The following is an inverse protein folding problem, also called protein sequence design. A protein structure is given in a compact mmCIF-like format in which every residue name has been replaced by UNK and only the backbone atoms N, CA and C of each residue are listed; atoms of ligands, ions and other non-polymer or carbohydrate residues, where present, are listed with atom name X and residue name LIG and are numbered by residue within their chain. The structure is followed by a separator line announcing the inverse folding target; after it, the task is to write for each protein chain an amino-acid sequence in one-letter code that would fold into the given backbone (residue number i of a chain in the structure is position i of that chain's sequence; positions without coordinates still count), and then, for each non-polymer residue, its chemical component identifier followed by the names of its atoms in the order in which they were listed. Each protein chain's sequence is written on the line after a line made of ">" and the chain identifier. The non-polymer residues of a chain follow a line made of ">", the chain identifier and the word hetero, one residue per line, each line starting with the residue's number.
data_IF_544626782424
#
_entry.id   IF_544626782424
#
_cell.length_a   1.000
_cell.length_b   1.000
_cell.length_c   1.000
_cell.angle_alpha   90.00
_cell.angle_beta   90.00
_cell.angle_gamma   90.00
#
_symmetry.space_group_name_H-M   'P 1'
#
loop_
_entity.id
_entity.type
_entity.pdbx_description
1 polymer ?
#
# COMPACT_ATOMS: atom_id res chain seq x y z
N UNK A 1 23.26 19.62 -24.02
CA UNK A 1 22.85 19.37 -22.73
C UNK A 1 23.56 18.47 -22.68
N UNK A 2 24.08 17.72 -21.48
CA UNK A 2 24.46 16.12 -20.97
C UNK A 2 23.07 16.05 -20.19
N UNK A 3 22.85 14.89 -20.38
CA UNK A 3 21.63 14.32 -19.46
C UNK A 3 22.25 14.08 -18.08
N UNK A 4 23.07 14.14 -17.49
CA UNK A 4 23.74 14.63 -16.10
C UNK A 4 23.88 15.70 -15.43
N UNK A 5 23.81 16.82 -16.35
CA UNK A 5 23.29 18.13 -16.08
C UNK A 5 22.27 18.61 -15.73
N UNK A 6 21.02 17.82 -15.90
CA UNK A 6 19.72 18.21 -15.49
C UNK A 6 19.13 17.97 -13.75
N UNK A 7 18.22 18.75 -13.40
CA UNK A 7 18.09 18.82 -12.09
C UNK A 7 17.26 17.63 -11.39
N UNK A 8 17.70 17.16 -10.62
CA UNK A 8 16.92 16.14 -9.95
C UNK A 8 15.19 15.67 -10.35
N UNK A 9 14.96 16.59 -10.27
CA UNK A 9 13.14 16.68 -10.59
C UNK A 9 13.13 16.52 -11.95
N UNK A 10 14.25 17.36 -13.37
CA UNK A 10 13.33 17.17 -14.62
C UNK A 10 14.16 15.38 -14.52
N UNK A 11 14.93 14.91 -13.79
CA UNK A 11 15.35 13.67 -14.61
C UNK A 11 14.47 12.76 -13.49
N UNK A 12 13.50 12.89 -12.09
CA UNK A 12 12.43 12.34 -11.36
C UNK A 12 11.21 12.25 -12.79
N UNK A 13 11.18 13.55 -13.08
CA UNK A 13 10.12 13.70 -14.17
C UNK A 13 10.23 12.62 -15.72
N UNK A 14 11.59 12.58 -16.30
CA UNK A 14 12.00 11.68 -17.19
C UNK A 14 12.02 10.46 -16.98
N UNK A 15 11.79 9.91 -15.48
CA UNK A 15 11.71 8.22 -15.22
C UNK A 15 10.90 8.23 -15.31
N UNK A 16 9.30 9.06 -14.58
CA UNK A 16 8.18 9.62 -14.74
C UNK A 16 7.49 9.09 -16.00
N UNK A 17 7.92 9.98 -17.11
CA UNK A 17 6.94 9.88 -18.05
C UNK A 17 7.25 8.65 -18.77
N UNK A 18 8.81 8.10 -19.25
CA UNK A 18 9.29 7.33 -19.83
C UNK A 18 8.86 5.70 -19.37
N UNK A 19 8.50 5.66 -18.60
CA UNK A 19 8.68 4.23 -17.10
C UNK A 19 9.69 3.12 -17.48
N UNK A 20 10.67 3.66 -17.96
CA UNK A 20 11.81 3.02 -18.33
C UNK A 20 12.99 2.43 -17.29
N UNK A 21 12.71 1.03 -16.88
CA UNK A 21 13.62 0.85 -15.43
C UNK A 21 15.30 0.89 -16.40
N UNK A 22 15.52 0.92 -17.54
CA UNK A 22 16.68 0.84 -18.16
C UNK A 22 17.11 2.42 -17.83
N UNK A 23 16.70 3.06 -17.67
CA UNK A 23 17.27 4.57 -17.55
C UNK A 23 18.00 4.71 -16.17
N UNK A 24 17.70 3.52 -15.08
CA UNK A 24 18.58 3.42 -14.09
C UNK A 24 20.26 3.35 -14.17
N UNK A 25 20.77 2.67 -15.54
CA UNK A 25 21.94 2.53 -15.78
C UNK A 25 22.26 3.29 -16.50
N UNK A 26 21.50 4.52 -17.05
CA UNK A 26 22.18 5.48 -17.92
C UNK A 26 23.19 6.03 -16.83
N UNK A 27 23.25 6.44 -16.08
CA UNK A 27 24.01 7.32 -14.86
C UNK A 27 23.65 7.45 -13.66
N UNK A 28 24.69 7.60 -12.62
CA UNK A 28 24.26 7.67 -11.14
C UNK A 28 23.64 8.81 -10.61
N UNK A 29 22.79 9.23 -11.54
CA UNK A 29 21.63 10.48 -10.88
C UNK A 29 20.85 9.87 -10.93
N UNK A 30 20.49 8.86 -12.45
CA UNK A 30 19.32 8.35 -12.71
C UNK A 30 19.02 7.16 -11.88
N UNK A 31 20.19 6.17 -11.89
CA UNK A 31 19.94 5.43 -10.50
C UNK A 31 19.27 5.88 -8.95
N UNK A 32 19.52 7.09 -8.95
CA UNK A 32 19.70 7.83 -7.57
C UNK A 32 17.64 7.97 -7.73
N UNK A 33 17.34 8.89 -8.60
CA UNK A 33 15.43 8.99 -9.09
C UNK A 33 15.34 7.53 -9.37
N UNK A 34 15.66 6.40 -9.83
CA UNK A 34 14.94 5.49 -9.89
C UNK A 34 14.73 4.87 -8.91
N UNK A 35 15.74 4.61 -7.57
CA UNK A 35 15.54 4.24 -6.42
C UNK A 35 15.03 5.33 -5.62
N UNK A 36 14.55 6.63 -5.57
CA UNK A 36 13.64 7.42 -5.53
C UNK A 36 12.26 6.99 -4.32
N UNK A 37 11.98 7.15 -3.58
CA UNK A 37 10.35 6.40 -3.17
C UNK A 37 9.41 7.61 -3.70
N UNK A 38 9.59 8.58 -3.53
CA UNK A 38 8.73 9.73 -3.98
C UNK A 38 8.46 9.52 -5.86
N UNK A 39 8.73 9.22 -6.50
CA UNK A 39 9.43 8.97 -7.75
C UNK A 39 9.07 7.67 -8.20
N UNK A 40 9.47 6.39 -7.79
CA UNK A 40 8.81 5.46 -7.89
C UNK A 40 7.09 5.56 -7.47
N UNK A 41 7.04 6.09 -6.60
CA UNK A 41 5.35 6.13 -6.03
C UNK A 41 4.40 6.73 -7.42
N UNK A 42 5.17 7.96 -7.47
CA UNK A 42 4.37 9.16 -8.30
C UNK A 42 4.70 7.94 -9.95
N UNK A 43 5.61 7.19 -10.54
CA UNK A 43 5.34 6.34 -11.30
C UNK A 43 4.19 5.33 -11.14
N UNK A 44 4.27 4.87 -10.24
CA UNK A 44 3.08 3.15 -9.66
C UNK A 44 2.00 3.98 -10.22
N UNK A 45 1.55 5.00 -9.25
CA UNK A 45 0.53 5.88 -9.00
C UNK A 45 -0.60 6.02 -10.77
N UNK A 46 0.41 6.17 -11.74
CA UNK A 46 0.20 6.74 -13.21
C UNK A 46 0.77 5.46 -13.88
N UNK A 47 1.25 4.44 -13.53
CA UNK A 47 1.35 3.18 -14.47
C UNK A 47 -0.27 2.71 -15.04
N UNK A 48 0.28 2.50 -16.63
CA UNK A 48 -0.80 2.46 -17.16
C UNK A 48 -1.09 0.51 -17.41
N UNK A 49 -2.00 0.48 -16.12
CA UNK A 49 -2.06 -1.26 -16.12
C UNK A 49 -2.51 -1.38 -17.70
N UNK A 50 -3.08 -0.92 -18.55
CA UNK A 50 -3.79 -1.22 -19.57
C UNK A 50 -3.40 -2.15 -20.35
N UNK A 51 -1.61 -2.63 -20.26
CA UNK A 51 -1.03 -3.76 -21.04
C UNK A 51 -0.16 -4.63 -20.10
N UNK A 52 -0.92 -5.69 -20.19
CA UNK A 52 -0.28 -7.04 -20.71
C UNK A 52 0.56 -7.91 -19.42
N UNK A 53 0.36 -7.31 -17.69
CA UNK A 53 1.09 -8.10 -16.52
C UNK A 53 0.39 -8.55 -15.51
N UNK A 54 0.30 -9.82 -15.72
CA UNK A 54 -0.02 -11.01 -14.83
C UNK A 54 0.29 -10.77 -13.24
N UNK A 55 1.58 -10.38 -13.25
CA UNK A 55 2.11 -9.82 -12.05
C UNK A 55 2.41 -8.56 -11.51
N UNK A 56 2.82 -8.13 -10.13
CA UNK A 56 2.61 -6.85 -9.29
C UNK A 56 3.53 -6.41 -9.50
N UNK A 57 3.94 -4.92 -9.81
CA UNK A 57 5.08 -4.34 -9.96
C UNK A 57 6.16 -4.81 -9.15
N UNK A 58 5.84 -5.06 -7.70
CA UNK A 58 6.58 -5.21 -7.08
C UNK A 58 7.44 -6.85 -7.17
N UNK A 59 6.60 -7.61 -7.97
CA UNK A 59 7.14 -9.68 -8.16
C UNK A 59 8.10 -8.91 -9.73
N UNK A 60 7.94 -7.79 -10.34
CA UNK A 60 8.57 -7.90 -11.93
C UNK A 60 10.09 -7.19 -11.41
N UNK A 61 10.05 -6.34 -9.74
CA UNK A 61 11.33 -5.36 -9.64
C UNK A 61 11.59 -5.39 -8.20
N UNK A 62 11.93 -6.87 -8.05
CA UNK A 62 12.25 -7.74 -6.48
C UNK A 62 13.15 -6.82 -5.45
N UNK A 63 13.87 -6.02 -6.30
CA UNK A 63 14.72 -5.06 -5.52
C UNK A 63 13.94 -4.08 -4.73
N UNK A 64 12.98 -3.85 -5.43
CA UNK A 64 12.23 -2.67 -4.99
C UNK A 64 11.53 -2.76 -3.59
N UNK A 65 11.23 -4.55 -3.79
CA UNK A 65 10.43 -5.16 -2.54
C UNK A 65 11.23 -5.25 -1.47
N UNK A 66 12.40 -4.58 -1.21
CA UNK A 66 13.52 -4.64 -0.26
C UNK A 66 14.27 -3.36 0.16
N UNK A 67 13.33 -2.41 -0.26
CA UNK A 67 13.34 -0.86 -0.17
C UNK A 67 12.44 -0.67 1.05
N UNK A 68 12.57 -0.63 1.97
CA UNK A 68 11.39 -0.46 3.70
C UNK A 68 11.31 1.24 3.15
N UNK A 69 11.93 2.17 2.93
CA UNK A 69 11.20 3.82 2.50
C UNK A 69 10.49 3.50 1.63
N UNK A 70 10.38 2.73 0.54
CA UNK A 70 9.32 2.69 -0.45
C UNK A 70 7.78 2.02 0.41
N UNK A 71 8.66 0.79 0.90
CA UNK A 71 7.13 0.21 1.19
C UNK A 71 6.78 1.27 2.30
N UNK A 72 6.72 1.65 3.12
CA UNK A 72 6.80 2.68 3.57
C UNK A 72 6.29 4.02 3.32
N UNK A 73 6.54 4.09 1.98
CA UNK A 73 5.94 5.28 1.38
C UNK A 73 4.19 4.86 0.68
N UNK A 74 4.38 3.55 0.34
CA UNK A 74 3.15 2.77 -0.38
C UNK A 74 2.34 2.40 0.38
N UNK A 75 2.27 2.13 1.82
CA UNK A 75 1.44 2.18 2.74
C UNK A 75 1.30 3.25 3.76
N UNK A 76 1.56 4.68 3.72
CA UNK A 76 1.53 5.47 3.67
C UNK A 76 0.73 6.52 2.57
N UNK A 77 0.16 5.73 1.87
CA UNK A 77 -0.65 6.51 0.72
C UNK A 77 -2.30 6.06 1.33
N UNK A 78 -2.98 7.00 1.20
CA UNK A 78 -4.13 7.33 2.05
C UNK A 78 -5.37 7.00 0.39
N UNK A 79 -4.60 6.50 -1.01
CA UNK A 79 -5.14 6.27 -2.13
C UNK A 79 -5.03 5.18 -1.95
N UNK A 80 -6.26 4.82 -3.05
CA UNK A 80 -6.57 3.24 -3.20
C UNK A 80 -5.18 2.92 -4.64
N UNK A 81 -4.35 2.32 -3.73
CA UNK A 81 -3.12 1.60 -4.95
C UNK A 81 -3.93 0.31 -5.59
N UNK A 82 -3.51 0.25 -6.47
CA UNK A 82 -4.37 -1.23 -7.47
C UNK A 82 -3.61 -2.28 -6.95
N UNK A 83 -4.49 -3.50 -6.41
CA UNK A 83 -3.63 -4.77 -6.28
C UNK A 83 -2.79 -5.24 -7.20
N UNK A 84 -2.97 -4.44 -7.99
CA UNK A 84 -1.85 -5.17 -9.44
C UNK A 84 -0.85 -4.13 -8.86
N UNK A 85 -0.46 -3.25 -8.39
CA UNK A 85 0.71 -2.56 -7.76
C UNK A 85 1.57 -3.04 -6.47
N UNK A 86 0.55 -3.36 -5.44
CA UNK A 86 0.94 -3.94 -4.14
C UNK A 86 0.23 -5.19 -3.58
N UNK A 87 0.89 -6.48 -3.57
CA UNK A 87 0.42 -7.18 -2.61
C UNK A 87 0.53 -7.02 -1.08
N UNK A 88 -0.61 -6.76 -0.67
CA UNK A 88 -0.83 -6.74 1.17
C UNK A 88 0.34 -8.06 1.78
N UNK A 89 -0.45 -9.18 1.59
CA UNK A 89 0.50 -10.01 2.01
C UNK A 89 1.72 -10.72 1.86
N UNK A 90 2.74 -10.19 0.83
CA UNK A 90 3.52 -10.20 0.43
C UNK A 90 4.53 -9.17 0.94
N UNK A 91 4.20 -8.11 1.10
CA UNK A 91 4.40 -7.46 1.81
C UNK A 91 4.25 -7.29 3.54
N UNK A 92 3.72 -8.21 3.99
CA UNK A 92 3.71 -8.81 5.29
C UNK A 92 5.14 -9.86 5.61
N UNK A 93 4.75 -10.68 4.22
CA UNK A 93 5.75 -11.50 4.72
C UNK A 93 7.15 -10.55 4.42
N UNK A 94 7.23 -10.26 3.87
CA UNK A 94 9.17 -9.38 3.65
C UNK A 94 8.86 -8.66 5.17
N UNK A 95 7.83 -7.81 5.63
CA UNK A 95 8.25 -7.25 6.97
C UNK A 95 8.96 -8.11 7.91
N UNK A 96 8.40 -9.44 8.06
CA UNK A 96 8.71 -10.30 8.66
C UNK A 96 10.04 -11.27 8.53
N UNK A 97 10.17 -11.35 7.40
CA UNK A 97 11.46 -11.94 6.61
C UNK A 97 13.07 -10.77 7.05
N UNK A 98 12.59 -9.11 6.62
CA UNK A 98 13.44 -8.55 6.83
C UNK A 98 13.41 -7.74 8.60
N UNK A 99 12.73 -8.14 9.51
CA UNK A 99 12.53 -7.55 10.75
C UNK A 99 12.08 -6.10 10.21
N UNK A 100 10.98 -5.81 9.60
CA UNK A 100 10.54 -4.42 9.37
C UNK A 100 9.78 -4.49 10.32
N UNK A 101 9.65 -3.98 11.61
CA UNK A 101 8.57 -3.64 13.23
C UNK A 101 7.91 -2.20 12.53
N UNK A 102 8.47 -1.01 11.63
CA UNK A 102 7.30 0.23 11.35
C UNK A 102 6.77 -0.41 11.02
N UNK A 103 6.62 -1.36 9.90
CA UNK A 103 5.90 -1.93 8.59
C UNK A 103 5.12 -2.37 8.99
N UNK A 104 5.05 -3.42 9.79
CA UNK A 104 4.61 -4.46 9.96
C UNK A 104 3.59 -3.94 11.17
N UNK A 105 3.66 -2.93 11.62
CA UNK A 105 3.15 -2.09 12.96
C UNK A 105 1.82 -1.51 12.07
N UNK A 106 2.37 -0.78 10.83
CA UNK A 106 1.86 0.40 10.37
C UNK A 106 0.46 -0.80 9.39
N UNK A 107 1.09 -1.78 9.09
CA UNK A 107 -0.20 -2.51 8.12
C UNK A 107 -1.17 -2.92 9.16
N UNK A 108 -0.46 -3.51 9.87
CA UNK A 108 -1.37 -3.67 11.42
C UNK A 108 -2.14 -3.12 12.05
N UNK A 109 -1.84 -1.71 11.93
CA UNK A 109 -2.92 -0.94 12.40
C UNK A 109 -3.63 0.36 11.46
N UNK A 110 -3.67 -0.26 10.02
CA UNK A 110 -3.99 0.67 8.97
C UNK A 110 -5.11 -0.13 8.34
N UNK A 111 -6.29 0.63 7.99
CA UNK A 111 -7.55 0.54 7.27
C UNK A 111 -7.46 1.32 5.69
N UNK A 112 -8.13 0.53 5.01
CA UNK A 112 -8.50 0.41 3.39
C UNK A 112 -10.32 1.03 3.91
N UNK A 113 -10.61 2.14 2.63
CA UNK A 113 -12.14 2.32 2.22
C UNK A 113 -12.03 1.59 1.08
N UNK A 114 -12.94 0.91 1.15
CA UNK A 114 -14.00 0.19 0.06
C UNK A 114 -15.80 0.87 0.27
N UNK A 115 -15.44 1.84 -1.33
CA UNK A 115 -16.91 2.46 -1.54
C UNK A 115 -18.06 1.58 -1.72
N UNK A 116 -19.49 1.70 -0.87
CA UNK A 116 -20.39 0.42 -1.36
C UNK A 116 -21.47 1.25 -2.11
N UNK A 117 -21.30 0.28 -3.14
CA UNK A 117 -22.53 1.27 -3.89
C UNK A 117 -23.72 0.26 -3.27
N UNK A 118 -24.60 1.23 -2.86
CA UNK A 118 -25.62 1.20 -2.69
C UNK A 118 -26.96 1.37 -3.92
N UNK A 119 -26.84 0.04 -4.13
CA UNK A 119 -27.97 0.19 -5.14
C UNK A 119 -29.42 0.20 -4.40
N UNK A 120 -29.65 1.62 -5.09
CA UNK A 120 -31.26 1.81 -4.79
C UNK A 120 -32.21 0.88 -5.22
N UNK A 121 -33.26 0.93 -4.64
CA UNK A 121 -34.23 0.28 -4.75
C UNK A 121 -34.74 0.25 -6.45
N UNK A 122 -35.46 -0.63 -7.24
CA UNK A 122 -35.77 -0.93 -8.25
C UNK A 122 -36.86 0.77 -8.86
N UNK A 123 -37.38 2.02 -8.08
CA UNK A 123 -37.45 2.80 -8.78
C UNK A 123 -36.40 3.43 -8.77
N UNK A 124 -36.45 3.79 -10.46
CA UNK A 124 -35.15 4.55 -10.81
C UNK A 124 -34.95 6.18 -10.73
N UNK A 125 -34.97 6.75 -9.22
CA UNK A 125 -34.46 7.65 -8.89
C UNK A 125 -32.93 7.40 -8.35
N UNK A 126 -31.82 7.88 -8.55
CA UNK A 126 -30.65 7.88 -8.39
C UNK A 126 -30.51 8.70 -7.14
N UNK A 127 -30.62 8.53 -5.81
CA UNK A 127 -30.59 8.77 -4.55
C UNK A 127 -29.02 9.54 -4.67
N UNK A 128 -29.48 10.84 -4.87
CA UNK A 128 -27.82 11.93 -4.12
C UNK A 128 -27.31 11.51 -2.80
N UNK A 129 -27.74 10.47 -2.95
CA UNK A 129 -26.99 9.93 -1.27
C UNK A 129 -25.36 10.19 -1.12
N UNK A 130 -24.56 10.65 -0.59
CA UNK A 130 -23.28 10.60 -0.03
C UNK A 130 -23.07 9.03 0.11
N UNK A 131 -21.46 9.38 -0.99
CA UNK A 131 -20.94 7.96 -0.59
C UNK A 131 -21.05 6.92 0.93
N UNK A 132 -21.17 5.92 0.77
CA UNK A 132 -21.13 5.21 1.95
C UNK A 132 -19.42 4.63 2.01
N UNK A 133 -18.80 4.47 3.37
CA UNK A 133 -17.38 3.73 2.69
C UNK A 133 -17.92 2.90 3.67
N UNK A 134 -17.11 1.42 3.21
CA UNK A 134 -16.78 0.13 3.91
C UNK A 134 -15.10 0.37 4.47
N UNK A 135 -14.90 0.78 6.60
CA UNK A 135 -13.48 0.20 6.21
C UNK A 135 -13.53 -1.33 6.73
N UNK A 136 -12.06 -1.80 5.96
CA UNK A 136 -11.12 -2.89 6.19
C UNK A 136 -10.45 -2.92 6.90
N UNK A 137 -9.58 -3.73 7.47
CA UNK A 137 -8.29 -4.33 7.76
C UNK A 137 -7.78 -4.36 6.85
N UNK A 138 -6.23 -2.90 6.41
CA UNK A 138 -5.88 -3.32 5.31
C UNK A 138 -4.80 -4.40 5.04
N UNK A 139 -4.86 -5.45 5.71
CA UNK A 139 -4.40 -6.69 6.27
C UNK A 139 -5.32 -7.86 7.13
N UNK A 140 -5.95 -8.43 7.09
CA UNK A 140 -6.37 -9.72 7.66
C UNK A 140 -5.64 -10.92 7.67
N UNK A 141 -4.89 -10.81 8.75
CA UNK A 141 -3.46 -11.91 9.33
C UNK A 141 -4.28 -13.30 10.08
N UNK A 142 -5.91 -13.23 10.01
CA UNK A 142 -6.72 -14.64 10.22
C UNK A 142 -6.59 -15.42 9.05
N UNK A 143 -6.77 -14.71 7.94
CA UNK A 143 -6.53 -14.91 6.69
C UNK A 143 -5.81 -15.53 5.82
N UNK A 144 -4.15 -15.17 7.04
CA UNK A 144 -2.71 -15.84 6.56
C UNK A 144 -2.41 -16.67 6.68
N UNK A 145 -2.00 -18.06 5.61
CA UNK A 145 -1.43 -19.25 6.04
C UNK A 145 -0.55 -19.10 6.24
N UNK A 146 0.54 -18.79 7.62
CA UNK A 146 1.95 -18.78 7.99
C UNK A 146 2.29 -20.66 7.04
N UNK A 147 3.76 -20.24 6.80
CA UNK A 147 4.43 -21.33 6.25
C UNK A 147 5.02 -21.91 7.15
N UNK A 148 5.72 -23.02 8.00
CA UNK A 148 6.48 -23.23 8.57
C UNK A 148 7.79 -22.74 8.52
N UNK A 149 8.12 -22.04 7.38
CA UNK A 149 9.28 -21.35 6.95
C UNK A 149 9.62 -19.99 7.62
N UNK A 150 8.27 -19.74 7.51
CA UNK A 150 7.86 -17.87 7.67
C UNK A 150 8.05 -18.02 9.51
N UNK A 151 8.22 -18.85 10.28
CA UNK A 151 7.74 -19.13 11.66
C UNK A 151 9.23 -19.06 12.29
N UNK A 152 10.49 -19.69 11.85
CA UNK A 152 11.80 -19.87 11.94
C UNK A 152 12.36 -18.74 11.74
N UNK A 153 12.31 -17.81 11.31
CA UNK A 153 12.63 -16.46 10.80
C UNK A 153 11.89 -15.26 11.60
N UNK A 154 11.08 -15.06 12.07
CA UNK A 154 10.22 -14.15 13.10
C UNK A 154 11.14 -13.95 14.62
N UNK A 155 11.57 -12.33 14.74
CA UNK A 155 11.52 -12.15 15.53
C UNK A 155 10.94 -11.74 16.80
N UNK A 156 11.45 -12.18 18.00
CA UNK A 156 10.34 -12.25 18.96
C UNK A 156 9.47 -10.90 19.46
N UNK A 157 9.83 -9.44 18.51
CA UNK A 157 9.05 -8.35 18.24
C UNK A 157 8.15 -8.04 17.91
N UNK A 158 8.34 -9.08 16.46
CA UNK A 158 7.08 -9.38 15.14
C UNK A 158 6.23 -10.43 16.09
N UNK A 159 6.76 -10.96 16.30
CA UNK A 159 5.92 -11.90 17.17
C UNK A 159 4.75 -11.78 18.41
N UNK A 160 5.12 -10.90 18.72
CA UNK A 160 4.47 -10.15 20.04
C UNK A 160 3.51 -9.48 19.63
N UNK A 161 4.57 -8.44 18.37
CA UNK A 161 3.44 -7.43 17.53
C UNK A 161 1.81 -8.25 16.67
N UNK A 162 2.08 -9.47 16.17
CA UNK A 162 1.47 -10.42 15.56
C UNK A 162 0.34 -11.03 16.84
N UNK A 163 0.27 -11.22 17.99
CA UNK A 163 -0.17 -11.67 19.21
C UNK A 163 -0.91 -10.58 19.53
N UNK A 164 -0.53 -9.60 19.60
CA UNK A 164 -1.45 -8.44 20.10
C UNK A 164 -2.22 -7.72 18.91
N UNK A 165 -1.95 -7.85 17.75
CA UNK A 165 -3.08 -7.11 16.63
C UNK A 165 -4.20 -7.06 17.11
N UNK A 166 -4.60 -8.05 17.96
CA UNK A 166 -6.35 -8.28 17.83
C UNK A 166 -6.87 -7.24 19.30
N UNK A 167 -5.88 -6.38 19.69
CA UNK A 167 -6.18 -5.55 21.01
C UNK A 167 -6.05 -4.15 20.29
N UNK A 168 -5.73 -4.13 18.83
CA UNK A 168 -5.28 -3.29 18.16
C UNK A 168 -6.68 -1.87 17.65
N UNK A 169 -7.04 -0.81 17.54
CA UNK A 169 -8.10 -0.08 17.97
C UNK A 169 -7.17 0.84 16.78
N UNK A 170 -8.35 1.76 15.56
CA UNK A 170 -8.05 2.57 14.81
C UNK A 170 -8.93 3.24 15.01
N UNK A 171 -9.08 5.02 14.83
CA UNK A 171 -10.16 5.43 14.81
C UNK A 171 -9.36 6.39 12.88
N UNK A 172 -11.46 5.68 12.17
CA UNK A 172 -11.40 5.84 10.83
C UNK A 172 -11.27 6.57 10.48
N UNK A 173 -11.18 7.83 11.49
CA UNK A 173 -12.18 9.08 10.94
C UNK A 173 -10.81 9.85 10.96
N UNK A 174 -9.77 9.97 12.06
CA UNK A 174 -8.49 10.29 11.96
C UNK A 174 -7.61 9.92 10.62
N UNK A 175 -7.71 8.43 10.58
CA UNK A 175 -6.73 7.96 9.11
C UNK A 175 -7.38 8.45 7.89
N UNK A 176 -8.41 8.73 7.70
CA UNK A 176 -8.78 8.70 6.35
C UNK A 176 -9.71 10.28 6.63
N UNK A 177 -9.72 11.38 7.28
CA UNK A 177 -10.09 12.10 7.49
C UNK A 177 -11.98 12.51 6.81
N UNK A 178 -12.73 11.41 7.10
CA UNK A 178 -13.93 10.80 7.03
C UNK A 178 -14.78 10.89 8.47
N UNK A 179 -16.06 11.22 8.35
CA UNK A 179 -17.06 11.10 9.17
C UNK A 179 -17.77 9.86 9.45
N UNK A 180 -18.60 10.08 10.80
CA UNK A 180 -19.12 8.68 11.18
C UNK A 180 -20.03 8.63 10.23
N UNK A 181 -20.93 9.67 9.62
CA UNK A 181 -22.34 9.73 9.26
C UNK A 181 -21.38 9.23 7.58
N UNK A 182 -19.85 8.74 6.60
CA UNK A 182 -19.66 8.53 5.74
C UNK A 182 -19.17 7.07 5.53
N UNK A 183 -19.70 6.16 7.14
CA UNK A 183 -19.43 4.72 7.15
C UNK A 183 -20.72 4.10 7.58
N UNK A 184 -20.49 3.04 7.30
CA UNK A 184 -21.36 1.69 6.90
C UNK A 184 -21.65 1.58 8.94
N UNK A 185 -22.69 1.86 9.38
CA UNK A 185 -22.84 1.46 10.67
C UNK A 185 -22.54 2.68 11.74
N UNK A 186 -21.82 3.46 11.07
CA UNK A 186 -21.65 4.72 11.67
C UNK A 186 -20.32 5.01 12.93
N UNK A 187 -19.93 4.10 13.16
CA UNK A 187 -18.39 3.34 14.44
C UNK A 187 -17.24 4.09 13.47
N UNK A 188 -16.54 4.79 14.01
CA UNK A 188 -15.60 5.56 13.89
C UNK A 188 -14.30 4.91 14.33
N UNK A 189 -14.10 4.03 15.55
CA UNK A 189 -13.12 2.96 16.42
C UNK A 189 -13.80 1.49 16.29
N UNK A 190 -12.77 0.92 15.65
CA UNK A 190 -12.46 -0.43 15.25
C UNK A 190 -12.09 -1.44 15.86
N UNK A 191 -11.72 -2.56 15.69
CA UNK A 191 -10.78 -3.30 15.79
C UNK A 191 -10.11 -3.91 14.54
N UNK A 192 -9.15 -3.68 14.16
CA UNK A 192 -8.42 -4.63 13.26
C UNK A 192 -8.99 -5.63 13.02
N UNK A 193 -8.72 -6.93 13.39
CA UNK A 193 -9.00 -8.33 13.65
C UNK A 193 -10.22 -8.32 14.80
N UNK A 194 -10.86 -9.22 13.89
CA UNK A 194 -11.99 -10.17 15.06
C UNK A 194 -11.75 -11.13 15.53
N UNK A 195 -12.13 -11.22 17.13
CA UNK A 195 -11.62 -13.05 17.43
C UNK A 195 -12.66 -13.84 16.35
#
# INVERSE_FOLDING_TARGET
>A
MKLNELSFDLQTLIFFFTQNPNLATVSKSFYNASHNPGTILKCLLNWDILGKERHSYLENFKRMNKNENLIEAIINKDTYISKLIYDPVRIFYSSLEHDWLGILRSMLSKTTLERVSIFGNKTGEIDSQKPVYSAKAMIDINSIRFSYRSFKEISFEAFTLLETAHTMQVDISKQHGITAQDLIGGNIIVYITKN
#
